data_IF_018363994173
#
_entry.id   IF_018363994173
#
_cell.length_a   1.000
_cell.length_b   1.000
_cell.length_c   1.000
_cell.angle_alpha   90.00
_cell.angle_beta   90.00
_cell.angle_gamma   90.00
#
_symmetry.space_group_name_H-M   'P 1'
#
loop_
_entity.id
_entity.type
_entity.pdbx_description
1 polymer ?
#
# COMPACT_ATOMS: atom_id res chain seq x y z
N UNK A 1 -1.14 8.05 13.62
CA UNK A 1 -2.02 7.20 13.12
C UNK A 1 -2.29 6.05 14.42
N UNK A 2 -3.67 6.00 14.43
CA UNK A 2 -3.94 5.13 15.14
C UNK A 2 -3.32 3.60 15.27
N UNK A 3 -2.87 2.92 16.32
CA UNK A 3 -2.09 1.53 15.97
C UNK A 3 -3.16 0.42 15.11
N UNK A 4 -1.80 -0.49 14.78
CA UNK A 4 -2.91 -1.41 13.57
C UNK A 4 -3.41 -2.31 14.47
N UNK A 5 -5.02 -2.49 13.96
CA UNK A 5 -5.86 -4.02 14.46
C UNK A 5 -4.64 -5.29 15.23
N UNK A 6 -4.01 -5.28 13.52
CA UNK A 6 -2.63 -6.72 13.90
C UNK A 6 -1.50 -6.25 14.24
N UNK A 7 -1.12 -6.45 15.57
CA UNK A 7 0.34 -6.09 16.25
C UNK A 7 0.95 -6.83 15.67
N UNK A 8 1.06 -8.22 15.35
CA UNK A 8 2.65 -8.75 15.24
C UNK A 8 2.33 -8.38 13.43
N UNK A 9 1.78 -7.93 12.40
CA UNK A 9 1.95 -7.06 11.19
C UNK A 9 2.75 -6.24 11.37
N UNK A 10 2.12 -4.85 12.08
CA UNK A 10 2.91 -4.01 12.65
C UNK A 10 4.15 -4.09 13.19
N UNK A 11 4.53 -4.99 13.82
CA UNK A 11 5.60 -4.90 14.68
C UNK A 11 6.77 -6.19 13.98
N UNK A 12 6.20 -6.95 13.32
CA UNK A 12 7.62 -7.68 12.73
C UNK A 12 8.31 -6.47 11.83
N UNK A 13 9.94 -7.52 12.75
CA UNK A 13 10.96 -7.03 12.12
C UNK A 13 11.36 -7.67 11.16
N UNK A 14 11.04 -7.16 9.45
CA UNK A 14 11.71 -8.52 8.67
C UNK A 14 12.54 -7.14 7.56
N UNK A 15 13.72 -7.69 6.97
CA UNK A 15 14.22 -6.49 6.03
C UNK A 15 13.50 -6.58 4.63
N UNK A 16 14.28 -5.67 3.22
CA UNK A 16 13.90 -6.06 2.02
C UNK A 16 13.20 -4.42 1.95
N UNK A 17 12.43 -4.31 0.63
CA UNK A 17 12.28 -2.85 0.01
C UNK A 17 11.33 -2.16 0.67
N UNK A 18 10.16 -2.46 0.85
CA UNK A 18 9.12 -2.30 1.96
C UNK A 18 9.72 -1.53 3.64
N UNK A 19 10.80 -2.29 4.07
CA UNK A 19 11.18 -2.24 5.16
C UNK A 19 12.22 -0.40 5.17
N UNK A 20 13.33 -1.02 4.16
CA UNK A 20 13.65 0.02 3.34
C UNK A 20 13.23 1.54 3.24
N UNK A 21 11.90 1.63 2.52
CA UNK A 21 10.64 2.34 1.62
C UNK A 21 10.19 3.13 3.37
N UNK A 22 10.18 2.22 4.48
CA UNK A 22 9.32 2.80 5.40
C UNK A 22 10.26 3.88 6.11
N UNK A 23 11.56 3.06 6.07
CA UNK A 23 12.52 4.11 7.24
C UNK A 23 13.07 5.32 6.33
N UNK A 24 13.05 5.26 4.96
CA UNK A 24 13.07 6.90 4.76
C UNK A 24 11.95 7.59 4.90
N UNK A 25 10.82 7.20 4.25
CA UNK A 25 9.66 8.32 4.98
C UNK A 25 9.87 8.13 6.52
N UNK A 26 10.03 7.88 7.67
CA UNK A 26 10.02 8.09 8.46
C UNK A 26 11.19 9.03 8.98
N UNK A 27 12.57 8.63 8.32
CA UNK A 27 13.51 10.00 8.52
C UNK A 27 12.98 10.94 7.82
N UNK A 28 12.53 11.26 6.69
CA UNK A 28 11.93 12.40 6.24
C UNK A 28 10.76 13.35 7.00
N UNK A 29 10.01 12.59 7.79
CA UNK A 29 8.98 13.12 8.47
C UNK A 29 7.74 12.53 8.09
N UNK A 30 7.67 11.61 7.13
CA UNK A 30 6.53 11.67 5.87
C UNK A 30 5.77 10.31 6.41
N UNK A 31 4.48 10.67 6.66
CA UNK A 31 3.71 9.12 6.64
C UNK A 31 3.96 8.08 6.24
N UNK A 32 3.82 6.90 6.86
CA UNK A 32 3.74 5.64 6.05
C UNK A 32 2.71 5.05 6.23
N UNK A 33 2.75 4.81 5.12
CA UNK A 33 1.09 3.74 4.47
C UNK A 33 0.97 2.48 5.43
N UNK A 34 -0.26 2.85 5.74
CA UNK A 34 -0.14 1.14 6.89
C UNK A 34 0.01 -0.38 5.89
N UNK A 35 -0.37 -0.38 4.65
CA UNK A 35 -0.59 -1.18 4.13
C UNK A 35 1.04 -1.87 3.75
N UNK A 36 2.35 -1.03 3.60
CA UNK A 36 3.46 -1.23 3.77
C UNK A 36 3.95 -2.22 4.68
N UNK A 37 3.49 -2.22 5.78
CA UNK A 37 3.40 -3.25 7.35
C UNK A 37 2.96 -4.67 6.59
N UNK A 38 2.12 -4.93 5.79
CA UNK A 38 1.32 -6.07 5.55
C UNK A 38 2.40 -6.75 4.22
N UNK A 39 2.67 -5.61 3.43
CA UNK A 39 4.03 -5.97 1.97
C UNK A 39 5.68 -5.99 2.76
N UNK A 40 5.83 -5.38 3.92
CA UNK A 40 6.49 -6.06 4.71
C UNK A 40 6.53 -7.41 5.45
N UNK A 41 5.23 -7.63 5.73
CA UNK A 41 5.00 -9.12 6.69
C UNK A 41 4.51 -10.14 5.87
N UNK A 42 4.86 -10.15 4.06
CA UNK A 42 4.20 -11.04 3.43
C UNK A 42 4.64 -10.59 1.67
N UNK A 43 6.42 -11.06 1.90
CA UNK A 43 7.16 -9.89 0.28
C UNK A 43 6.68 -10.52 -0.93
N UNK A 44 6.47 -12.54 -0.49
CA UNK A 44 6.68 -13.20 -1.47
C UNK A 44 4.87 -13.42 -2.11
N UNK A 45 3.99 -12.85 -1.17
CA UNK A 45 2.67 -12.44 -2.12
C UNK A 45 2.46 -11.15 -2.60
N UNK A 46 3.08 -10.25 -1.64
CA UNK A 46 2.64 -8.39 -1.57
C UNK A 46 3.08 -8.19 -2.98
N UNK A 47 4.72 -8.35 -3.46
CA UNK A 47 5.23 -8.40 -4.66
C UNK A 47 4.16 -8.29 -6.09
N UNK A 48 3.20 -9.26 -6.34
CA UNK A 48 2.55 -9.72 -6.95
C UNK A 48 1.52 -8.50 -7.00
N UNK A 49 1.03 -8.22 -5.58
CA UNK A 49 -0.39 -7.53 -6.01
C UNK A 49 0.55 -6.23 -5.84
N UNK A 50 1.29 -5.88 -5.67
CA UNK A 50 1.83 -4.60 -6.05
C UNK A 50 2.08 -3.99 -7.49
N UNK A 51 2.66 -5.37 -8.50
CA UNK A 51 3.13 -5.27 -9.36
C UNK A 51 1.55 -4.84 -10.07
N UNK A 52 0.51 -5.94 -9.64
CA UNK A 52 -0.68 -5.42 -10.22
C UNK A 52 -1.34 -4.29 -10.54
N UNK A 53 -1.25 -3.74 -8.74
CA UNK A 53 -2.07 -2.23 -8.93
C UNK A 53 -0.94 -1.38 -9.80
N UNK A 54 0.04 -1.62 -9.67
CA UNK A 54 0.99 -0.40 -10.98
C UNK A 54 0.58 -0.90 -12.21
N UNK A 55 0.50 -1.73 -12.51
CA UNK A 55 -0.30 -2.09 -13.98
C UNK A 55 -1.52 -1.41 -14.51
N UNK A 56 -2.49 -2.20 -13.11
CA UNK A 56 -4.11 -1.41 -13.20
C UNK A 56 -4.01 0.03 -13.44
N UNK A 57 -3.20 1.00 -12.21
CA UNK A 57 -3.23 2.38 -11.87
C UNK A 57 -2.29 3.21 -12.87
N UNK A 58 -1.16 2.60 -13.38
CA UNK A 58 -0.13 3.70 -14.24
C UNK A 58 0.46 3.21 -15.25
N UNK A 59 -0.17 1.99 -15.70
CA UNK A 59 0.25 0.91 -17.38
C UNK A 59 -0.34 1.69 -18.62
N UNK A 60 -0.27 1.42 -19.55
CA UNK A 60 -1.23 1.95 -20.78
C UNK A 60 -2.20 1.40 -20.75
N UNK A 61 -3.35 2.45 -21.01
CA UNK A 61 -4.61 2.57 -21.05
C UNK A 61 -5.90 3.28 -21.71
N UNK A 62 -7.15 3.13 -22.12
CA UNK A 62 -7.70 4.35 -22.98
C UNK A 62 -7.94 4.76 -21.43
N UNK A 63 -8.09 4.61 -20.43
CA UNK A 63 -8.59 5.21 -19.10
C UNK A 63 -6.95 6.34 -18.77
N UNK A 64 -8.13 7.39 -18.55
CA UNK A 64 -6.66 8.48 -17.78
C UNK A 64 -6.47 7.79 -16.19
N UNK A 65 -5.21 8.43 -15.59
CA UNK A 65 -4.86 7.62 -13.98
C UNK A 65 -5.75 8.43 -13.27
N UNK A 66 -6.27 9.49 -13.32
CA UNK A 66 -7.43 9.92 -12.78
C UNK A 66 -8.69 9.39 -12.74
N UNK A 67 -9.27 8.88 -13.96
CA UNK A 67 -10.41 7.71 -13.61
C UNK A 67 -10.05 6.96 -13.17
N UNK A 68 -9.21 6.20 -13.16
CA UNK A 68 -8.62 4.86 -12.23
C UNK A 68 -8.98 5.25 -10.83
N UNK A 69 -8.38 6.15 -10.80
CA UNK A 69 -7.99 6.41 -9.00
C UNK A 69 -9.89 6.90 -8.69
N UNK A 70 -10.53 7.41 -9.50
CA UNK A 70 -11.91 7.85 -9.56
C UNK A 70 -12.70 6.36 -9.61
N UNK A 71 -12.96 5.53 -10.48
CA UNK A 71 -12.63 4.00 -9.94
C UNK A 71 -13.08 3.47 -8.51
N UNK A 72 -11.72 3.48 -8.52
CA UNK A 72 -11.30 2.99 -7.01
C UNK A 72 -11.42 3.55 -5.53
N UNK A 73 -11.75 4.98 -5.65
CA UNK A 73 -12.25 5.91 -4.23
C UNK A 73 -13.71 5.16 -4.53
N UNK A 74 -14.63 5.31 -5.68
CA UNK A 74 -16.07 4.78 -5.83
C UNK A 74 -16.34 3.98 -5.30
N UNK A 75 -15.30 2.74 -5.48
CA UNK A 75 -15.44 1.26 -5.50
C UNK A 75 -14.86 1.05 -3.75
N UNK A 76 -14.10 1.89 -3.54
CA UNK A 76 -13.74 1.48 -1.67
C UNK A 76 -15.02 2.02 -1.04
N UNK A 77 -15.54 3.00 -1.42
CA UNK A 77 -16.62 3.72 -0.67
C UNK A 77 -17.61 2.79 -0.75
N UNK A 78 -18.15 2.19 -1.66
CA UNK A 78 -19.13 1.04 -2.10
C UNK A 78 -18.98 0.01 -0.84
N UNK A 79 -17.94 -0.28 -0.92
CA UNK A 79 -16.97 -1.64 0.44
C UNK A 79 -16.80 -1.15 1.32
N UNK A 80 -17.16 0.39 1.66
CA UNK A 80 -16.82 0.99 3.12
C UNK A 80 -14.97 0.59 3.79
N UNK A 81 -14.40 0.40 2.57
CA UNK A 81 -13.18 0.15 2.68
C UNK A 81 -12.49 1.69 3.29
N UNK A 82 -12.08 2.52 4.28
CA UNK A 82 -11.94 3.62 5.03
C UNK A 82 -10.20 3.49 4.33
N UNK A 83 -9.12 3.70 3.84
CA UNK A 83 -7.89 3.87 4.08
C UNK A 83 -7.03 4.10 5.33
#
# INVERSE_FOLDING_TARGET
MRPMFLPDVEKKASGGKYSDLMERLQTEGAEVPQIYHLFRFKPEMTQHLAQLSHEIMRGPSPLSPGLRELIAAFTSKENQCPF
#
